data_IF_660851762420
#
_entry.id   IF_660851762420
#
_cell.length_a   1.000
_cell.length_b   1.000
_cell.length_c   1.000
_cell.angle_alpha   90.00
_cell.angle_beta   90.00
_cell.angle_gamma   90.00
#
_symmetry.space_group_name_H-M   'P 1'
#
loop_
_entity.id
_entity.type
_entity.pdbx_description
1 polymer ?
#
# COMPACT_ATOMS: atom_id res chain seq x y z
N UNK A 1 -3.04 -4.54 -21.37
CA UNK A 1 -2.87 -4.11 -19.67
C UNK A 1 -1.82 -4.76 -19.28
N UNK A 2 -1.52 -3.33 -18.03
CA UNK A 2 -0.46 -3.84 -17.03
C UNK A 2 -0.40 -5.27 -16.10
N UNK A 3 0.78 -5.69 -16.50
CA UNK A 3 0.97 -6.65 -15.05
C UNK A 3 0.81 -6.39 -13.18
N UNK A 4 0.55 -6.60 -12.49
CA UNK A 4 0.62 -5.84 -11.11
C UNK A 4 1.76 -5.65 -10.79
N UNK A 5 3.09 -6.68 -11.34
CA UNK A 5 4.13 -6.31 -10.76
C UNK A 5 4.51 -4.82 -12.02
N UNK A 6 4.32 -4.51 -13.04
CA UNK A 6 4.42 -3.70 -13.85
C UNK A 6 3.90 -2.53 -13.22
N UNK A 7 2.67 -1.94 -12.74
CA UNK A 7 2.27 -1.08 -12.25
C UNK A 7 2.78 -0.53 -11.19
N UNK A 8 3.22 -1.84 -9.96
CA UNK A 8 4.66 -1.35 -8.99
C UNK A 8 5.81 -1.10 -9.21
N UNK A 9 5.76 -1.81 -10.45
CA UNK A 9 7.45 -1.17 -10.37
C UNK A 9 7.25 0.52 -11.60
N UNK A 10 6.19 0.55 -12.01
CA UNK A 10 5.87 2.09 -12.91
C UNK A 10 5.82 3.17 -11.38
N UNK A 11 4.94 2.77 -10.38
CA UNK A 11 4.41 3.59 -8.89
C UNK A 11 6.14 3.72 -8.89
N UNK A 12 6.78 3.09 -8.25
CA UNK A 12 8.34 3.47 -7.46
C UNK A 12 9.27 4.21 -8.40
N UNK A 13 9.42 4.10 -9.65
CA UNK A 13 9.91 4.63 -10.64
C UNK A 13 9.83 6.15 -10.63
N UNK A 14 8.52 6.57 -10.21
CA UNK A 14 8.06 8.07 -10.61
C UNK A 14 7.97 8.48 -9.15
N UNK A 15 7.75 7.78 -8.04
CA UNK A 15 7.48 8.12 -6.48
C UNK A 15 8.57 7.57 -5.47
N UNK A 16 9.34 7.26 -6.15
CA UNK A 16 10.41 6.84 -5.29
C UNK A 16 10.85 7.60 -4.06
N UNK A 17 10.69 9.17 -4.19
CA UNK A 17 11.30 10.27 -3.00
C UNK A 17 10.12 9.79 -1.99
N UNK A 18 9.38 9.03 -2.07
CA UNK A 18 8.23 8.65 -0.67
C UNK A 18 8.48 7.90 0.81
N UNK A 19 9.68 7.34 -0.18
CA UNK A 19 10.22 5.76 0.55
C UNK A 19 11.72 6.20 1.09
N UNK A 20 11.70 5.10 2.49
CA UNK A 20 13.53 5.48 2.99
C UNK A 20 13.77 3.92 2.99
N UNK A 21 15.02 3.62 3.35
CA UNK A 21 15.22 2.64 3.47
C UNK A 21 14.98 2.05 5.05
N UNK A 22 14.26 0.98 5.11
CA UNK A 22 13.95 0.58 6.81
C UNK A 22 15.20 0.63 7.41
N UNK A 23 16.23 0.02 7.17
CA UNK A 23 17.23 -0.58 7.41
C UNK A 23 18.08 0.71 7.86
N UNK A 24 18.56 1.69 7.15
CA UNK A 24 19.75 2.69 6.84
C UNK A 24 19.18 3.93 6.73
N UNK A 25 18.12 4.43 6.77
CA UNK A 25 16.76 5.71 6.53
C UNK A 25 17.52 6.07 5.39
N UNK A 26 18.36 5.80 4.47
CA UNK A 26 18.89 6.66 3.26
C UNK A 26 17.62 6.34 2.33
N UNK A 27 18.11 7.63 1.31
CA UNK A 27 16.97 7.70 0.37
C UNK A 27 17.17 7.03 -0.48
N UNK A 28 15.82 6.72 -1.64
CA UNK A 28 15.91 5.29 -2.16
C UNK A 28 15.39 5.91 -3.74
N UNK A 29 15.72 4.86 -4.36
CA UNK A 29 15.70 5.26 -5.97
C UNK A 29 15.21 4.04 -6.86
N UNK A 30 14.26 3.99 -8.18
CA UNK A 30 14.09 2.52 -8.54
C UNK A 30 15.57 2.60 -9.25
N UNK A 31 15.64 1.18 -9.22
CA UNK A 31 16.43 0.22 -10.32
C UNK A 31 15.86 -0.77 -10.77
N UNK A 32 16.12 -0.78 -11.96
CA UNK A 32 14.72 -1.97 -12.46
C UNK A 32 13.54 -1.71 -11.69
N UNK A 33 13.22 -3.22 -11.33
CA UNK A 33 11.87 -3.88 -10.32
C UNK A 33 11.90 -3.83 -9.36
N UNK A 34 12.84 -3.11 -8.41
CA UNK A 34 14.14 -2.73 -7.15
C UNK A 34 13.76 -1.49 -6.69
N UNK A 35 13.42 -0.87 -5.33
CA UNK A 35 13.86 0.33 -4.84
C UNK A 35 15.32 -0.13 -3.94
N UNK A 36 15.78 0.40 -4.08
CA UNK A 36 17.70 0.87 -3.54
C UNK A 36 18.38 1.90 -3.03
N UNK A 37 18.32 1.88 -1.73
CA UNK A 37 19.01 3.00 -1.26
C UNK A 37 20.35 3.09 -1.69
N UNK A 38 20.38 4.04 -1.23
CA UNK A 38 22.07 4.66 -1.35
C UNK A 38 23.71 3.54 -0.76
N UNK A 39 22.97 3.07 0.39
CA UNK A 39 24.43 1.89 0.35
C UNK A 39 24.15 0.46 0.07
N UNK A 40 22.66 0.09 -0.78
CA UNK A 40 22.80 -1.00 -1.83
C UNK A 40 21.56 -1.97 -1.06
N UNK A 41 20.95 -1.45 0.01
CA UNK A 41 19.93 -2.31 0.31
C UNK A 41 18.79 -2.03 -0.76
N UNK A 42 18.22 -3.32 -1.14
CA UNK A 42 17.74 -3.46 -2.01
C UNK A 42 16.29 -3.93 -1.73
N UNK A 43 14.95 -4.03 -2.63
CA UNK A 43 13.67 -4.44 -1.93
C UNK A 43 13.15 -4.68 -3.14
N UNK A 44 12.83 -5.71 -3.95
CA UNK A 44 12.49 -6.21 -5.14
C UNK A 44 10.91 -5.93 -5.15
N UNK A 45 10.33 -5.14 -6.34
CA UNK A 45 8.76 -5.34 -6.38
C UNK A 45 8.15 -7.03 -6.81
N UNK A 46 7.53 -7.47 -5.71
CA UNK A 46 6.81 -8.56 -5.96
C UNK A 46 5.56 -8.87 -7.28
N UNK A 47 5.82 -10.35 -7.30
CA UNK A 47 4.50 -10.48 -8.55
C UNK A 47 3.11 -9.72 -8.46
N UNK A 48 2.97 -9.66 -7.22
CA UNK A 48 1.79 -8.99 -6.90
C UNK A 48 1.89 -6.78 -6.91
N UNK A 49 2.95 -6.75 -7.42
CA UNK A 49 3.06 -5.05 -7.10
C UNK A 49 3.31 -4.56 -5.48
N UNK A 50 3.68 -5.64 -4.91
CA UNK A 50 3.83 -5.33 -3.64
C UNK A 50 5.19 -4.53 -3.10
N UNK A 51 5.53 -3.99 -2.05
CA UNK A 51 6.96 -3.98 -1.20
C UNK A 51 7.22 -4.98 -0.23
N UNK A 52 8.20 -5.48 0.45
CA UNK A 52 8.19 -6.17 1.70
C UNK A 52 9.41 -5.93 2.52
N UNK A 53 9.24 -4.55 3.54
CA UNK A 53 10.46 -3.84 4.04
C UNK A 53 10.41 -4.87 5.50
N UNK A 54 9.70 -5.78 5.81
CA UNK A 54 10.02 -6.43 7.08
C UNK A 54 11.02 -7.36 7.05
N UNK A 55 11.90 -7.51 7.78
CA UNK A 55 13.24 -8.75 7.36
C UNK A 55 12.84 -9.75 7.87
N UNK A 56 11.57 -10.19 8.95
CA UNK A 56 10.68 -11.66 9.03
C UNK A 56 9.20 -11.40 8.97
N UNK A 57 8.38 -12.68 8.93
CA UNK A 57 7.38 -12.55 8.94
C UNK A 57 6.88 -12.05 10.39
N UNK A 58 6.20 -11.47 10.56
CA UNK A 58 5.23 -11.48 11.81
C UNK A 58 4.10 -11.71 12.46
N UNK A 59 4.06 -12.70 12.87
CA UNK A 59 2.29 -13.50 13.33
C UNK A 59 1.30 -12.25 13.58
N UNK A 60 0.02 -12.35 12.93
CA UNK A 60 -0.97 -11.50 13.95
C UNK A 60 -2.07 -12.45 13.77
N UNK A 61 -3.23 -12.01 14.55
CA UNK A 61 -4.12 -13.43 14.73
C UNK A 61 -5.56 -12.58 13.50
N UNK A 62 -5.26 -11.92 12.85
CA UNK A 62 -5.72 -11.46 11.34
C UNK A 62 -5.64 -11.97 10.50
N UNK A 63 -6.51 -13.11 10.10
CA UNK A 63 -6.53 -14.13 9.36
C UNK A 63 -6.76 -13.75 7.90
N UNK A 64 -6.51 -14.51 6.87
CA UNK A 64 -7.37 -14.27 5.44
C UNK A 64 -9.10 -13.99 5.14
N UNK A 65 -9.54 -14.95 5.71
CA UNK A 65 -11.29 -14.97 6.35
C UNK A 65 -11.45 -13.76 7.28
N UNK A 66 -10.61 -13.14 7.99
CA UNK A 66 -11.44 -12.07 8.89
C UNK A 66 -11.26 -11.02 7.73
N UNK A 67 -10.22 -10.89 6.91
CA UNK A 67 -10.09 -9.50 5.95
C UNK A 67 -10.84 -9.61 4.89
N UNK A 68 -11.30 -11.08 4.42
CA UNK A 68 -12.47 -11.14 3.29
C UNK A 68 -13.79 -10.34 4.32
N UNK A 69 -13.88 -10.92 5.03
CA UNK A 69 -15.55 -10.59 6.02
C UNK A 69 -15.43 -9.12 6.05
N UNK A 70 -14.26 -8.31 6.70
CA UNK A 70 -14.24 -7.38 6.37
C UNK A 70 -14.43 -6.55 5.18
N UNK A 71 -13.42 -7.12 3.92
CA UNK A 71 -13.96 -6.28 2.80
C UNK A 71 -15.34 -5.92 2.38
N UNK A 72 -15.76 -7.19 2.53
CA UNK A 72 -17.55 -7.33 2.26
C UNK A 72 -18.28 -6.11 3.24
N UNK A 73 -17.73 -5.99 4.78
CA UNK A 73 -18.27 -4.63 5.18
C UNK A 73 -17.86 -3.35 4.69
N UNK A 74 -16.58 -3.22 4.61
CA UNK A 74 -16.39 -2.08 4.09
C UNK A 74 -17.14 -1.70 2.43
N UNK A 75 -16.97 -2.52 1.73
CA UNK A 75 -18.04 -2.40 0.53
C UNK A 75 -19.09 -2.11 0.34
N UNK A 76 -19.72 -2.54 1.18
CA UNK A 76 -21.29 -2.50 1.38
C UNK A 76 -22.11 -1.35 2.19
N UNK A 77 -20.40 -0.46 2.51
CA UNK A 77 -20.20 0.83 3.52
C UNK A 77 -20.46 1.27 4.71
N UNK A 78 -19.68 -0.06 5.11
CA UNK A 78 -19.45 0.31 6.20
C UNK A 78 -18.97 1.24 7.15
N UNK A 79 -17.99 1.95 6.60
CA UNK A 79 -17.44 3.23 6.54
C UNK A 79 -17.55 4.27 5.52
N UNK A 80 -18.72 4.65 5.27
CA UNK A 80 -19.20 5.41 4.12
C UNK A 80 -19.20 6.87 5.34
N UNK A 81 -20.29 6.80 6.22
CA UNK A 81 -19.69 7.93 6.63
C UNK A 81 -18.83 8.74 7.59
N UNK A 82 -17.13 7.65 7.67
CA UNK A 82 -16.04 8.19 7.84
C UNK A 82 -15.50 8.93 6.29
N UNK A 83 -15.54 7.89 5.44
CA UNK A 83 -15.21 8.83 3.91
C UNK A 83 -15.45 9.84 3.96
N UNK A 84 -17.08 10.20 3.59
CA UNK A 84 -17.66 11.47 3.87
C UNK A 84 -17.15 12.27 4.64
N UNK A 85 -16.74 12.25 6.03
CA UNK A 85 -16.10 12.95 6.45
C UNK A 85 -14.29 13.45 6.17
N UNK A 86 -13.99 12.53 5.59
CA UNK A 86 -12.10 12.77 5.15
C UNK A 86 -12.49 12.95 3.49
N UNK A 87 -13.31 13.09 2.78
CA UNK A 87 -13.25 13.45 1.18
C UNK A 87 -12.33 14.79 1.29
N UNK A 88 -12.90 15.48 1.69
CA UNK A 88 -13.05 16.99 1.77
C UNK A 88 -11.20 17.01 2.07
N UNK A 89 -10.77 16.98 3.23
CA UNK A 89 -9.77 17.11 3.32
C UNK A 89 -7.91 16.65 2.57
N UNK A 90 -8.67 15.39 1.99
CA UNK A 90 -8.07 14.21 1.35
C UNK A 90 -7.75 14.93 -0.62
N UNK A 91 -9.11 15.41 -0.97
CA UNK A 91 -8.24 16.43 -2.67
C UNK A 91 -7.27 16.66 -2.75
N UNK A 92 -6.73 15.50 -3.53
CA UNK A 92 -4.66 16.45 -3.85
C UNK A 92 -4.23 16.15 -2.99
N UNK A 93 -3.89 15.65 -1.91
CA UNK A 93 -3.36 15.09 -0.76
C UNK A 93 -2.39 13.87 -1.13
N UNK A 94 -1.05 13.85 -0.34
CA UNK A 94 -0.56 12.40 -0.15
C UNK A 94 -0.95 11.85 0.71
N UNK A 95 -1.56 10.62 0.59
CA UNK A 95 -2.58 9.91 1.70
C UNK A 95 -1.47 8.78 2.00
N UNK A 96 -1.56 8.55 3.50
CA UNK A 96 -0.50 7.09 3.90
C UNK A 96 -1.14 6.39 4.72
N UNK A 97 -1.81 5.65 4.90
CA UNK A 97 -2.71 4.33 5.12
C UNK A 97 -1.79 3.46 6.24
N UNK A 98 -1.97 4.14 7.71
CA UNK A 98 -0.99 3.21 8.16
C UNK A 98 -1.68 1.54 8.47
N UNK A 99 -1.74 0.07 8.93
CA UNK A 99 -2.70 -0.76 9.13
C UNK A 99 -3.81 -0.58 8.30
N UNK A 100 -3.13 -0.46 7.19
CA UNK A 100 -4.94 -0.46 5.67
C UNK A 100 -5.31 -1.52 5.60
N UNK A 101 -5.16 -2.60 5.88
CA UNK A 101 -5.40 -4.30 5.91
C UNK A 101 -5.60 -4.83 4.57
N UNK A 102 -6.71 -5.20 4.28
CA UNK A 102 -6.87 -5.31 2.68
C UNK A 102 -6.83 -4.52 2.06
N UNK A 103 -7.17 -3.37 2.15
CA UNK A 103 -6.69 -1.96 1.24
C UNK A 103 -8.27 -1.80 0.72
N UNK A 104 -9.91 -2.17 0.84
CA UNK A 104 -11.11 -1.44 0.82
C UNK A 104 -10.82 -0.47 1.09
N UNK A 105 -10.45 0.18 2.48
CA UNK A 105 -10.89 1.46 2.93
C UNK A 105 -10.09 2.24 2.07
N UNK A 106 -8.68 2.25 1.93
CA UNK A 106 -7.99 3.02 1.00
C UNK A 106 -8.61 3.08 -0.56
N UNK A 107 -8.88 2.08 -1.01
CA UNK A 107 -9.49 2.02 -2.46
C UNK A 107 -10.94 2.58 -2.51
N UNK A 108 -11.57 2.71 -1.42
CA UNK A 108 -13.07 3.62 -2.00
C UNK A 108 -12.36 5.12 -1.60
N UNK A 109 -12.08 5.47 -0.64
CA UNK A 109 -10.87 6.63 -0.34
C UNK A 109 -10.36 7.38 -2.08
N UNK A 110 -9.61 6.44 -2.72
CA UNK A 110 -9.36 6.84 -4.23
C UNK A 110 -10.22 6.97 -4.78
N UNK A 111 -11.39 6.38 -5.07
CA UNK A 111 -12.64 6.46 -5.89
C UNK A 111 -13.30 7.57 -5.57
N UNK A 112 -13.46 7.95 -3.66
CA UNK A 112 -14.25 9.59 -4.06
C UNK A 112 -13.84 10.46 -3.75
N UNK A 113 -12.48 10.57 -3.63
CA UNK A 113 -11.36 11.77 -4.00
C UNK A 113 -10.22 11.39 -4.49
N UNK A 114 -9.71 12.46 -4.84
CA UNK A 114 -8.30 12.83 -5.89
C UNK A 114 -7.45 12.71 -5.40
N UNK A 115 -6.59 11.73 -5.05
CA UNK A 115 -5.56 11.34 -4.06
C UNK A 115 -4.22 11.21 -5.10
N UNK A 116 -2.88 12.15 -4.65
CA UNK A 116 -1.98 12.36 -5.36
C UNK A 116 -0.51 12.25 -4.86
N UNK A 117 -0.18 11.53 -4.64
CA UNK A 117 -0.44 9.53 -4.53
C UNK A 117 -0.67 8.97 -3.30
N UNK A 118 -1.17 7.36 -2.87
CA UNK A 118 -1.31 7.18 -2.15
C UNK A 118 -0.77 5.70 -2.02
N UNK A 119 -0.49 5.33 -0.31
CA UNK A 119 0.02 4.02 -0.38
C UNK A 119 0.00 3.91 0.64
N UNK A 120 -0.71 2.47 0.94
CA UNK A 120 -1.23 1.82 2.26
C UNK A 120 -0.17 0.75 3.08
N UNK A 121 0.11 0.82 4.00
CA UNK A 121 0.82 -0.53 4.16
C UNK A 121 0.43 -1.52 5.74
N UNK A 122 0.65 -2.46 5.65
CA UNK A 122 0.62 -3.15 7.09
C UNK A 122 1.37 -4.16 7.40
N UNK A 123 1.16 -4.61 8.65
CA UNK A 123 2.15 -5.73 8.85
C UNK A 123 1.69 -7.26 8.44
N UNK A 124 0.11 -7.53 8.49
CA UNK A 124 -0.54 -8.75 7.63
C UNK A 124 0.21 -8.93 6.08
N UNK A 125 0.58 -9.92 6.31
CA UNK A 125 0.99 -10.68 4.74
C UNK A 125 -0.14 -11.22 4.22
N UNK A 126 -1.08 -11.27 5.31
CA UNK A 126 -2.63 -11.83 4.88
C UNK A 126 -3.41 -10.40 4.05
N UNK A 127 -3.32 -9.65 5.23
CA UNK A 127 -3.93 -8.51 4.58
C UNK A 127 -3.22 -7.63 2.80
N UNK A 128 -2.43 -7.45 3.10
CA UNK A 128 -1.23 -6.86 1.84
C UNK A 128 -1.95 -7.94 0.61
N UNK A 129 -1.84 -9.31 0.96
CA UNK A 129 -1.80 -10.20 -0.77
C UNK A 129 -3.65 -9.71 -0.95
N UNK A 130 -4.27 -9.21 -0.25
CA UNK A 130 -5.52 -9.19 -0.85
C UNK A 130 -6.06 -7.61 -1.00
N UNK A 131 -5.21 -7.03 -0.65
CA UNK A 131 -4.96 -5.53 -0.78
C UNK A 131 -5.09 -5.27 -2.50
N UNK A 132 -3.48 -6.02 -2.88
CA UNK A 132 -2.77 -6.50 -4.32
C UNK A 132 -4.25 -7.25 -5.12
N UNK A 133 -5.27 -7.54 -4.88
CA UNK A 133 -6.13 -7.75 -5.78
C UNK A 133 -7.00 -6.77 -6.65
#
# INVERSE_FOLDING_TARGET
MLKKIERGTMFIQTQSDLFRCPTCHQMMHAQEKALVCLEGHRFDVSKKGTLYFLNHQIKTDYDREMFEHRRKLIVHGMYQPLLDLLQPFCQNQRILDVGCGEGSFLQQLNEQATLSPSVGFDISKEGIYLASD
#
